data_IF_592893004856
#
_entry.id   IF_592893004856
#
_cell.length_a   1.000
_cell.length_b   1.000
_cell.length_c   1.000
_cell.angle_alpha   90.00
_cell.angle_beta   90.00
_cell.angle_gamma   90.00
#
_symmetry.space_group_name_H-M   'P 1'
#
loop_
_entity.id
_entity.type
_entity.pdbx_description
1 polymer ?
#
# COMPACT_ATOMS: atom_id res chain seq x y z
N UNK A 1 22.77 -38.86 21.80
CA UNK A 1 24.20 -38.98 20.26
C UNK A 1 23.01 -38.85 19.35
N UNK A 2 22.96 -38.04 18.41
CA UNK A 2 22.55 -38.12 17.08
C UNK A 2 21.20 -38.48 16.57
N UNK A 3 20.93 -37.82 15.40
CA UNK A 3 20.68 -36.47 14.94
C UNK A 3 19.22 -36.57 14.24
N UNK A 4 18.34 -35.42 14.22
CA UNK A 4 17.78 -34.75 13.49
C UNK A 4 17.88 -33.43 12.72
N UNK A 5 18.13 -33.53 11.36
CA UNK A 5 18.46 -32.58 10.32
C UNK A 5 17.55 -31.86 9.98
N UNK A 6 16.58 -30.88 10.39
CA UNK A 6 15.99 -30.73 9.51
C UNK A 6 16.15 -29.74 9.09
N UNK A 7 16.56 -28.99 7.26
CA UNK A 7 17.14 -28.40 6.47
C UNK A 7 16.21 -27.48 5.73
N UNK A 8 16.84 -25.81 5.76
CA UNK A 8 15.62 -25.09 5.37
C UNK A 8 14.45 -24.07 6.76
N UNK A 9 15.34 -23.22 7.30
CA UNK A 9 14.75 -22.28 7.53
C UNK A 9 15.22 -21.18 7.43
N UNK A 10 15.25 -20.84 6.06
CA UNK A 10 16.21 -19.48 6.00
C UNK A 10 15.18 -18.03 5.77
N UNK A 11 14.13 -18.36 6.21
CA UNK A 11 13.55 -17.26 6.61
C UNK A 11 13.47 -15.90 7.91
N UNK A 12 14.97 -15.73 8.54
CA UNK A 12 14.80 -14.83 9.67
C UNK A 12 14.37 -13.71 9.51
N UNK A 13 13.17 -13.47 9.35
CA UNK A 13 11.98 -12.05 9.51
C UNK A 13 12.70 -10.79 10.62
N UNK A 14 13.49 -10.13 9.95
CA UNK A 14 13.74 -8.56 10.75
C UNK A 14 13.13 -7.35 9.78
N UNK A 15 11.87 -7.33 9.54
CA UNK A 15 11.47 -6.11 8.54
C UNK A 15 11.61 -4.52 10.12
N UNK A 16 12.38 -3.89 10.01
CA UNK A 16 12.15 -2.39 10.17
C UNK A 16 11.77 -1.27 8.78
N UNK A 17 10.82 -0.88 9.24
CA UNK A 17 10.27 1.00 8.53
C UNK A 17 11.05 1.55 7.72
N UNK A 18 11.99 0.84 7.10
CA UNK A 18 13.16 1.28 5.97
C UNK A 18 12.97 1.00 4.53
N UNK A 19 11.66 0.40 4.36
CA UNK A 19 11.63 0.98 2.56
C UNK A 19 12.14 -0.22 1.98
N UNK A 20 13.07 -1.17 2.51
CA UNK A 20 13.59 -2.56 2.22
C UNK A 20 13.04 -3.01 1.17
N UNK A 21 11.24 -3.55 1.62
CA UNK A 21 10.86 -4.26 0.60
C UNK A 21 10.52 -3.58 -0.61
N UNK A 22 9.84 -2.44 -0.67
CA UNK A 22 9.77 -1.58 -1.70
C UNK A 22 10.87 -1.18 -2.53
N UNK A 23 12.00 -1.04 -2.23
CA UNK A 23 13.27 -1.07 -2.73
C UNK A 23 14.07 -2.55 -3.34
N UNK A 24 14.10 -3.50 -2.70
CA UNK A 24 13.96 -4.80 -3.30
C UNK A 24 12.94 -5.07 -4.67
N UNK A 25 12.05 -4.76 -4.54
CA UNK A 25 10.71 -4.97 -5.37
C UNK A 25 11.16 -3.97 -6.64
N UNK A 26 11.65 -2.63 -6.19
CA UNK A 26 12.03 -1.71 -7.17
C UNK A 26 13.20 -2.59 -8.38
N UNK A 27 14.10 -3.15 -7.47
CA UNK A 27 14.97 -3.94 -8.21
C UNK A 27 14.73 -5.07 -9.21
N UNK A 28 13.82 -5.45 -8.77
CA UNK A 28 13.55 -6.78 -9.43
C UNK A 28 12.11 -6.64 -10.56
N UNK A 29 11.69 -5.31 -10.92
CA UNK A 29 10.65 -5.12 -11.66
C UNK A 29 11.06 -3.59 -12.18
N UNK A 30 10.00 -3.57 -13.38
CA UNK A 30 10.20 -2.51 -14.17
C UNK A 30 10.09 -1.24 -13.84
N UNK A 31 11.59 -0.23 -14.23
CA UNK A 31 10.96 1.12 -14.29
C UNK A 31 9.76 2.08 -14.68
N UNK A 32 8.87 1.18 -15.22
CA UNK A 32 7.99 1.72 -15.89
C UNK A 32 6.94 2.04 -14.69
N UNK A 33 7.20 1.63 -13.67
CA UNK A 33 5.96 1.52 -12.75
C UNK A 33 6.56 2.95 -11.61
N UNK A 34 5.83 3.65 -11.04
CA UNK A 34 5.83 4.61 -9.80
C UNK A 34 5.38 3.81 -8.86
N UNK A 35 6.55 3.92 -7.56
CA UNK A 35 6.46 3.10 -6.51
C UNK A 35 6.85 4.28 -5.22
N UNK A 36 5.83 4.28 -4.33
CA UNK A 36 5.32 4.85 -3.57
C UNK A 36 5.22 4.45 -1.65
N UNK A 37 6.16 5.08 -1.04
CA UNK A 37 6.32 3.74 0.10
C UNK A 37 5.51 4.94 1.11
N UNK A 38 4.49 4.75 1.93
CA UNK A 38 3.63 5.64 3.01
C UNK A 38 4.36 5.34 4.33
N UNK A 39 4.61 5.66 5.24
CA UNK A 39 4.93 5.66 6.43
C UNK A 39 4.49 6.77 7.30
N UNK A 40 4.02 7.23 8.51
CA UNK A 40 3.73 7.46 9.90
C UNK A 40 5.05 8.47 9.87
N UNK A 41 6.73 7.81 10.18
CA UNK A 41 7.66 8.51 10.18
C UNK A 41 8.66 7.67 8.87
N UNK A 42 9.38 8.87 8.41
CA UNK A 42 10.23 8.60 7.26
C UNK A 42 11.93 8.47 8.15
N UNK A 43 12.12 8.34 9.01
CA UNK A 43 13.24 8.31 9.81
C UNK A 43 14.10 6.81 9.61
N UNK A 44 13.78 5.82 9.03
CA UNK A 44 14.22 4.66 8.47
C UNK A 44 14.27 4.91 7.37
N UNK A 45 13.83 5.04 6.25
CA UNK A 45 13.94 5.49 4.79
C UNK A 45 15.16 6.11 4.59
N UNK A 46 15.83 5.40 3.25
CA UNK A 46 17.21 6.07 2.83
C UNK A 46 16.99 7.14 2.33
N UNK A 47 17.94 8.05 1.85
CA UNK A 47 18.04 9.71 2.08
C UNK A 47 17.29 9.58 0.32
N UNK A 48 16.61 10.68 0.04
CA UNK A 48 16.16 10.53 -1.46
C UNK A 48 17.20 10.15 -2.32
N UNK A 49 18.22 10.90 -2.44
CA UNK A 49 19.50 10.88 -3.25
C UNK A 49 19.75 9.21 -3.80
N UNK A 50 19.41 8.46 -2.89
CA UNK A 50 20.03 7.29 -2.92
C UNK A 50 18.68 6.30 -3.52
N UNK A 51 17.68 7.11 -3.46
CA UNK A 51 15.91 6.20 -3.85
C UNK A 51 16.47 6.09 -5.86
N UNK A 52 16.11 4.59 -6.36
CA UNK A 52 15.68 4.56 -7.80
C UNK A 52 14.87 5.95 -8.48
N UNK A 53 14.67 6.28 -9.24
CA UNK A 53 14.10 7.36 -10.09
C UNK A 53 12.47 7.62 -9.96
N UNK A 54 12.00 5.87 -10.05
CA UNK A 54 10.65 5.66 -9.86
C UNK A 54 10.16 5.22 -8.39
N UNK A 55 11.09 5.83 -7.85
CA UNK A 55 10.74 5.20 -5.72
C UNK A 55 10.39 6.43 -5.00
N UNK A 56 9.47 6.39 -4.73
CA UNK A 56 9.06 7.95 -3.58
C UNK A 56 9.21 7.26 -2.20
N UNK A 57 9.21 8.05 -1.29
CA UNK A 57 8.54 8.07 0.15
C UNK A 57 7.84 9.14 0.81
N UNK A 58 6.30 8.90 1.26
CA UNK A 58 5.66 10.22 1.64
C UNK A 58 4.94 9.42 2.86
N UNK A 59 5.09 10.82 3.54
CA UNK A 59 5.02 10.87 4.85
C UNK A 59 3.45 10.68 5.00
N UNK A 60 2.59 9.68 5.68
CA UNK A 60 0.97 9.39 5.69
C UNK A 60 0.73 8.81 6.68
N UNK A 61 -0.20 8.97 7.50
CA UNK A 61 -1.19 8.49 8.59
C UNK A 61 -2.38 7.80 8.01
N UNK A 62 -2.23 6.19 8.04
CA UNK A 62 -2.91 5.91 7.31
C UNK A 62 -4.73 5.94 8.21
N UNK A 63 -4.69 6.47 9.18
CA UNK A 63 -6.17 6.51 10.21
C UNK A 63 -6.70 8.49 9.46
N UNK A 64 -5.96 8.67 8.70
CA UNK A 64 -6.82 10.16 8.43
C UNK A 64 -6.91 10.30 6.95
N UNK A 65 -7.55 11.02 6.33
CA UNK A 65 -8.41 11.45 5.38
C UNK A 65 -7.58 11.54 4.18
N UNK A 66 -7.45 10.10 3.25
CA UNK A 66 -6.32 10.70 1.66
C UNK A 66 -5.89 11.90 1.36
N UNK A 67 -5.17 12.54 1.30
CA UNK A 67 -4.71 13.90 1.06
C UNK A 67 -5.24 13.94 -1.40
N UNK A 68 -5.62 14.68 -1.77
CA UNK A 68 -6.14 14.52 -2.96
C UNK A 68 -5.49 14.40 -3.90
N UNK A 69 -3.99 14.15 -3.66
CA UNK A 69 -3.13 14.10 -4.63
C UNK A 69 -3.04 12.46 -4.33
N UNK A 70 -3.45 11.67 -3.31
CA UNK A 70 -3.51 9.91 -3.40
C UNK A 70 -4.96 9.40 -3.65
N UNK A 71 -6.02 10.34 -4.05
CA UNK A 71 -7.39 10.09 -4.06
C UNK A 71 -6.82 8.92 -6.01
N UNK A 72 -7.49 7.49 -5.84
CA UNK A 72 -7.17 7.15 -7.67
C UNK A 72 -6.37 7.26 -7.72
N UNK A 73 -4.97 7.02 -6.94
CA UNK A 73 -3.82 7.06 -7.30
C UNK A 73 -3.04 5.72 -7.75
N UNK A 74 -3.40 4.93 -7.04
CA UNK A 74 -2.80 3.38 -6.95
C UNK A 74 -3.46 2.13 -7.81
N UNK A 75 -2.89 1.66 -8.98
CA UNK A 75 -3.65 0.27 -9.38
C UNK A 75 -3.41 -0.73 -8.40
N UNK A 76 -2.54 -0.92 -7.77
CA UNK A 76 -1.95 -1.86 -6.53
C UNK A 76 -1.89 -1.32 -5.07
N UNK A 77 -2.22 -1.40 -4.30
CA UNK A 77 -1.81 -0.80 -2.43
C UNK A 77 -1.03 -2.75 -1.99
N UNK A 78 0.18 -2.68 -1.59
CA UNK A 78 0.44 -3.32 -1.11
C UNK A 78 0.55 -3.06 0.57
N UNK A 79 0.00 -3.94 1.66
CA UNK A 79 0.03 -3.12 2.86
C UNK A 79 0.43 -4.17 3.73
N UNK A 80 1.33 -4.47 4.75
CA UNK A 80 1.95 -5.16 5.56
C UNK A 80 2.09 -4.51 6.92
N UNK A 81 2.02 -5.58 8.31
CA UNK A 81 1.77 -5.18 9.39
C UNK A 81 0.30 -4.51 10.34
N UNK A 82 -0.34 -4.28 9.33
CA UNK A 82 -1.92 -3.99 9.14
C UNK A 82 -2.38 -4.37 10.89
N UNK A 83 -2.05 -5.31 10.91
CA UNK A 83 -2.91 -6.04 12.57
C UNK A 83 -2.04 -5.79 13.28
N UNK A 84 -1.01 -5.27 13.41
CA UNK A 84 -0.10 -4.74 14.82
C UNK A 84 -0.95 -3.69 15.09
N UNK A 85 -1.17 -2.56 14.18
CA UNK A 85 -1.65 -0.93 14.19
C UNK A 85 -3.05 -0.62 14.37
N UNK A 86 -3.73 -1.72 13.68
CA UNK A 86 -4.89 -2.02 14.19
C UNK A 86 -5.63 -1.28 15.67
N UNK A 87 -6.23 -0.28 15.53
CA UNK A 87 -6.85 0.50 16.96
C UNK A 87 -8.36 0.18 16.87
N UNK A 88 -8.71 -0.84 18.02
CA UNK A 88 -9.61 -0.88 18.73
C UNK A 88 -10.50 -2.68 18.29
N UNK A 89 -9.37 -2.79 17.55
CA UNK A 89 -9.75 -4.03 16.66
C UNK A 89 -10.31 -4.21 15.10
N UNK A 90 -10.64 -2.80 14.96
CA UNK A 90 -11.35 -2.49 13.90
C UNK A 90 -10.87 -1.58 12.90
N UNK A 91 -10.28 -2.37 11.68
CA UNK A 91 -9.55 -2.14 10.51
C UNK A 91 -10.44 -1.01 9.58
N UNK A 92 -11.90 -0.97 9.81
CA UNK A 92 -12.60 -0.20 8.65
C UNK A 92 -12.42 1.27 8.05
N UNK A 93 -11.85 2.32 9.45
CA UNK A 93 -11.25 3.21 8.74
C UNK A 93 -9.80 3.41 7.95
N UNK A 94 -9.02 2.46 8.26
CA UNK A 94 -8.07 1.81 7.40
C UNK A 94 -8.54 1.13 5.94
N UNK A 95 -9.13 0.70 6.25
CA UNK A 95 -9.78 -0.40 4.82
C UNK A 95 -10.38 0.84 3.49
N UNK A 96 -11.43 2.05 4.79
CA UNK A 96 -11.90 2.92 3.55
C UNK A 96 -10.85 3.64 3.17
N UNK A 97 -9.89 4.19 3.70
CA UNK A 97 -8.90 5.18 3.06
C UNK A 97 -8.06 4.54 2.10
N UNK A 98 -7.92 3.38 2.50
CA UNK A 98 -7.10 2.18 1.40
C UNK A 98 -7.88 2.16 0.01
N UNK A 99 -9.30 2.14 -0.12
CA UNK A 99 -9.99 2.34 -0.54
C UNK A 99 -10.46 3.16 -1.61
N UNK A 100 -10.45 4.40 -1.18
CA UNK A 100 -9.83 5.76 -1.53
C UNK A 100 -8.74 6.47 -2.43
N UNK A 101 -7.76 5.40 -1.92
CA UNK A 101 -6.42 5.63 -2.73
C UNK A 101 -6.47 4.76 -4.16
N UNK A 102 -7.06 3.63 -4.10
CA UNK A 102 -7.30 2.96 -5.12
C UNK A 102 -7.70 3.70 -6.08
N UNK A 103 -7.22 3.13 -7.61
CA UNK A 103 -8.00 3.59 -9.12
C UNK A 103 -8.77 2.80 -9.02
N UNK A 104 -9.78 3.63 -9.06
CA UNK A 104 -11.30 3.14 -9.99
C UNK A 104 -11.10 2.48 -11.44
N UNK A 105 -10.51 1.28 -11.86
CA UNK A 105 -10.83 1.12 -12.73
C UNK A 105 -12.28 0.77 -13.98
N UNK A 106 -12.90 2.00 -14.15
CA UNK A 106 -13.92 2.00 -14.95
C UNK A 106 -13.85 2.74 -16.08
N UNK A 107 -13.31 2.08 -17.05
CA UNK A 107 -13.38 2.51 -18.55
C UNK A 107 -14.88 1.64 -18.25
N UNK A 108 -15.65 2.64 -19.23
CA UNK A 108 -17.77 1.71 -19.20
C UNK A 108 -17.07 1.46 -20.91
N UNK A 109 -17.05 0.58 -21.31
CA UNK A 109 -16.52 -0.07 -22.29
C UNK A 109 -18.07 0.29 -22.79
N UNK A 110 -18.43 1.25 -23.25
CA UNK A 110 -19.56 1.59 -24.38
C UNK A 110 -20.93 1.07 -23.53
N UNK A 111 -21.40 1.92 -22.42
CA UNK A 111 -22.55 1.77 -22.27
C UNK A 111 -23.37 3.08 -22.97
N UNK A 112 -24.36 2.10 -23.74
CA UNK A 112 -25.35 3.12 -24.96
C UNK A 112 -26.15 3.32 -23.28
N UNK A 113 -26.89 4.58 -23.02
CA UNK A 113 -27.67 5.01 -22.11
C UNK A 113 -28.68 3.59 -21.01
N UNK A 114 -27.95 4.07 -20.17
CA UNK A 114 -28.57 3.23 -18.74
C UNK A 114 -29.10 4.76 -18.04
N UNK A 115 -30.31 5.33 -18.66
CA UNK A 115 -30.96 6.16 -18.00
C UNK A 115 -31.03 5.91 -16.22
N UNK A 116 -31.37 6.61 -15.61
CA UNK A 116 -32.19 6.88 -13.86
C UNK A 116 -31.62 6.33 -12.62
N UNK A 117 -31.18 6.87 -11.56
CA UNK A 117 -31.30 6.49 -10.31
C UNK A 117 -30.06 5.06 -9.87
N UNK A 118 -29.61 5.55 -8.89
CA UNK A 118 -29.69 5.02 -7.57
C UNK A 118 -27.36 5.38 -6.92
N UNK A 119 -27.78 6.90 -6.80
CA UNK A 119 -26.76 7.55 -5.20
C UNK A 119 -27.88 7.75 -4.35
N UNK A 120 -28.50 6.78 -3.44
CA UNK A 120 -28.83 6.62 -2.14
C UNK A 120 -28.65 5.27 -1.78
N UNK A 121 -27.35 5.01 -0.77
CA UNK A 121 -27.45 4.07 0.16
C UNK A 121 -26.10 4.32 0.61
N UNK A 122 -25.90 5.13 1.78
CA UNK A 122 -24.84 4.76 2.71
C UNK A 122 -24.77 5.92 3.52
N UNK A 123 -25.66 6.34 4.33
CA UNK A 123 -26.33 6.81 5.99
C UNK A 123 -27.56 6.48 6.02
N UNK A 124 -27.49 5.17 6.84
CA UNK A 124 -28.74 4.86 8.00
C UNK A 124 -27.63 4.10 9.05
#
# INVERSE_FOLDING_TARGET
MTTDIAPNADDYLLDRRTGIWLLDFARQHTQAAQLDGLDISLDQVPHTAWLPSNVSFCRYDIYEEPPKDLVGKYDIIHVRHLTLVVKQNDPTVVLDNLLIMLSTFYSPCGTDELSGNDYTLLSA
#
